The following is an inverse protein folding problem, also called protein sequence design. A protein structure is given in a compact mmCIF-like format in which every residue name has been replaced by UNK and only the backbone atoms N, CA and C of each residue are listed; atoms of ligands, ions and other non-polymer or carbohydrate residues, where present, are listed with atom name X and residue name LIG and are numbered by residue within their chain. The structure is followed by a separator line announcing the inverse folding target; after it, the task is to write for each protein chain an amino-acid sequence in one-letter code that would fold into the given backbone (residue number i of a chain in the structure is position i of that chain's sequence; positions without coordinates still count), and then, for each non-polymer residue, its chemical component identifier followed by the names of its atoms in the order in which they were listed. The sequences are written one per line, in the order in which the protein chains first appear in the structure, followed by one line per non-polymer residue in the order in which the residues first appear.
data_IF_132391225733
#
_entry.id   IF_132391225733
#
_cell.length_a   1.000
_cell.length_b   1.000
_cell.length_c   1.000
_cell.angle_alpha   90.00
_cell.angle_beta   90.00
_cell.angle_gamma   90.00
#
_symmetry.space_group_name_H-M   'P 1'
#
loop_
_entity.id
_entity.type
_entity.pdbx_description
1 polymer ?
#
# COMPACT_ATOMS: atom_id res chain seq x y z
N UNK A 1 12.43 -14.03 -4.71
CA UNK A 1 11.93 -12.61 -4.93
C UNK A 1 12.91 -11.84 -4.15
N UNK A 2 13.52 -10.68 -3.95
CA UNK A 2 14.30 -10.20 -2.89
C UNK A 2 13.82 -8.76 -2.83
N UNK A 3 13.98 -8.81 -1.51
CA UNK A 3 13.64 -7.37 -0.83
C UNK A 3 14.02 -5.75 -1.79
N UNK A 4 15.00 -6.23 -2.45
CA UNK A 4 15.19 -4.89 -3.71
C UNK A 4 14.32 -4.95 -4.50
N UNK A 5 13.69 -6.16 -4.88
CA UNK A 5 12.92 -6.14 -6.25
C UNK A 5 11.91 -5.58 -5.87
N UNK A 6 11.22 -5.32 -4.74
CA UNK A 6 9.79 -4.91 -3.93
C UNK A 6 10.12 -3.04 -3.80
N UNK A 7 11.35 -2.85 -3.44
CA UNK A 7 11.69 -1.64 -3.49
C UNK A 7 11.80 -0.43 -4.26
N UNK A 8 11.48 -0.89 -6.16
CA UNK A 8 11.52 -0.20 -6.82
C UNK A 8 9.89 0.34 -7.43
N UNK A 9 8.58 -0.73 -6.18
CA UNK A 9 7.49 -0.18 -5.96
C UNK A 9 7.07 0.91 -5.20
N UNK A 10 8.13 1.30 -4.14
CA UNK A 10 8.31 1.91 -3.10
C UNK A 10 8.64 3.32 -3.51
N UNK A 11 7.57 4.57 -2.98
CA UNK A 11 8.11 6.13 -3.84
C UNK A 11 8.80 6.57 -2.51
N UNK A 12 8.39 6.20 -1.26
CA UNK A 12 9.22 6.94 0.05
C UNK A 12 10.11 5.86 0.91
N UNK A 13 9.80 4.37 0.86
CA UNK A 13 10.68 3.59 1.13
C UNK A 13 11.57 2.99 0.53
N UNK A 14 12.64 3.26 1.03
CA UNK A 14 14.30 3.00 0.15
C UNK A 14 14.90 1.93 0.87
N UNK A 15 14.38 0.97 2.11
CA UNK A 15 15.36 0.19 2.84
C UNK A 15 16.12 0.99 4.03
N UNK A 16 15.51 1.83 3.93
CA UNK A 16 16.33 2.95 5.26
C UNK A 16 15.53 2.48 6.99
N UNK A 17 16.82 1.78 7.65
CA UNK A 17 16.29 1.49 9.22
C UNK A 17 15.06 2.94 10.17
N UNK A 18 15.24 4.38 9.38
CA UNK A 18 14.71 5.25 10.06
C UNK A 18 13.75 5.94 9.11
N UNK A 19 12.72 6.47 9.52
CA UNK A 19 11.90 6.64 8.77
C UNK A 19 12.00 8.52 8.44
N UNK A 20 12.73 8.91 7.55
CA UNK A 20 13.12 10.25 7.40
C UNK A 20 12.44 11.48 7.52
N UNK A 21 11.39 11.05 7.34
CA UNK A 21 9.84 11.93 7.40
C UNK A 21 9.32 12.35 8.96
N UNK A 22 9.57 11.71 9.56
CA UNK A 22 8.98 11.67 11.30
C UNK A 22 9.61 12.83 11.77
N UNK A 23 8.41 13.45 12.43
CA UNK A 23 8.00 14.73 12.79
C UNK A 23 8.18 15.85 11.75
N UNK A 24 8.19 15.49 10.54
CA UNK A 24 8.61 16.57 9.05
C UNK A 24 7.53 16.58 8.21
N UNK A 25 7.20 16.18 7.97
CA UNK A 25 6.00 15.32 7.08
C UNK A 25 5.24 14.56 7.27
N UNK A 26 3.77 13.92 7.71
CA UNK A 26 3.17 13.17 8.68
C UNK A 26 2.58 12.46 7.60
N UNK A 27 2.07 12.96 6.34
CA UNK A 27 1.16 11.87 5.65
C UNK A 27 2.58 11.19 4.58
N UNK A 28 3.97 11.54 4.61
CA UNK A 28 4.81 11.17 3.85
C UNK A 28 5.40 9.75 5.17
N UNK A 29 5.67 10.33 6.35
CA UNK A 29 6.14 9.65 7.05
C UNK A 29 5.14 8.26 7.35
N UNK A 30 3.43 8.41 6.77
CA UNK A 30 2.78 7.63 7.47
C UNK A 30 2.79 6.42 6.17
N UNK A 31 2.77 7.04 4.81
CA UNK A 31 3.27 6.60 3.67
C UNK A 31 4.37 5.30 3.33
N UNK A 32 5.33 5.59 4.21
CA UNK A 32 6.91 5.01 4.52
C UNK A 32 6.58 4.43 4.80
N UNK A 33 5.76 4.39 6.07
CA UNK A 33 5.43 3.29 6.77
C UNK A 33 4.94 1.93 6.44
N UNK A 34 3.84 2.34 5.61
CA UNK A 34 2.73 1.29 5.09
C UNK A 34 3.48 0.83 3.81
N UNK A 35 4.17 1.18 3.26
CA UNK A 35 5.21 0.68 1.81
C UNK A 35 6.16 -0.17 2.79
N UNK A 36 6.62 0.27 3.85
CA UNK A 36 7.94 -1.14 4.55
C UNK A 36 7.09 -1.83 5.23
N UNK A 37 5.66 -1.76 5.68
CA UNK A 37 4.84 -2.70 6.33
C UNK A 37 4.75 -4.29 5.13
N UNK A 38 4.25 -3.06 3.73
CA UNK A 38 4.31 -4.32 2.81
C UNK A 38 5.04 -4.88 2.01
N UNK A 39 6.33 -4.44 2.03
CA UNK A 39 7.78 -5.12 1.73
C UNK A 39 7.91 -6.04 2.81
N UNK A 40 7.43 -5.99 4.39
CA UNK A 40 7.83 -6.60 5.46
C UNK A 40 7.15 -8.17 5.24
N UNK A 41 5.88 -7.52 4.71
CA UNK A 41 4.65 -8.51 4.77
C UNK A 41 4.88 -9.50 3.51
N UNK A 42 5.08 -9.11 2.63
CA UNK A 42 5.13 -9.61 1.29
C UNK A 42 6.72 -11.07 0.87
N UNK A 43 7.62 -10.19 1.85
CA UNK A 43 8.53 -11.10 2.43
C UNK A 43 8.68 -12.08 3.37
N UNK A 44 8.13 -12.00 4.46
CA UNK A 44 6.99 -13.05 5.00
C UNK A 44 6.74 -14.14 4.42
N UNK A 45 5.43 -13.96 3.35
CA UNK A 45 4.56 -14.60 2.83
C UNK A 45 5.64 -15.47 1.94
N UNK A 46 6.80 -14.90 0.89
CA UNK A 46 7.44 -15.61 -0.11
C UNK A 46 8.58 -16.39 0.66
N UNK A 47 8.73 -16.33 2.05
CA UNK A 47 10.07 -16.96 2.78
C UNK A 47 8.86 -18.44 3.63
N UNK A 48 8.02 -17.77 3.58
CA UNK A 48 7.11 -19.45 4.18
C UNK A 48 6.89 -20.20 3.18
N UNK A 49 7.01 -19.96 1.82
CA UNK A 49 6.65 -21.03 0.41
C UNK A 49 5.65 -20.48 0.27
N UNK A 50 4.53 -19.71 0.96
CA UNK A 50 3.21 -19.88 0.27
C UNK A 50 3.49 -18.86 -1.25
N UNK A 51 3.20 -19.76 -2.08
CA UNK A 51 2.68 -18.74 -3.53
C UNK A 51 1.94 -17.97 -4.18
N UNK A 52 1.00 -17.90 -2.86
CA UNK A 52 -0.18 -16.67 -2.40
C UNK A 52 0.05 -15.46 -2.27
N UNK A 53 0.91 -14.66 -2.40
CA UNK A 53 1.32 -13.59 -2.59
C UNK A 53 -0.06 -12.50 -2.34
N UNK A 54 -0.65 -12.81 -3.66
CA UNK A 54 -2.41 -12.66 -3.34
C UNK A 54 -3.62 -12.81 -2.26
N UNK A 55 -3.11 -13.64 -1.26
CA UNK A 55 -2.91 -13.99 0.15
C UNK A 55 -3.25 -11.94 1.14
N UNK A 56 -2.91 -11.00 0.23
CA UNK A 56 -2.68 -9.51 0.83
C UNK A 56 -3.96 -9.41 1.31
N UNK A 57 -4.26 -9.35 2.68
CA UNK A 57 -5.83 -9.69 3.73
C UNK A 57 -6.25 -8.36 3.17
N UNK A 58 -6.10 -7.36 2.77
CA UNK A 58 -6.83 -6.46 1.34
C UNK A 58 -7.66 -6.57 -0.08
N UNK A 59 -6.91 -7.32 -0.59
CA UNK A 59 -7.14 -7.14 -1.90
C UNK A 59 -8.76 -7.31 -2.22
N UNK A 60 -9.36 -8.57 -1.31
CA UNK A 60 -10.91 -8.82 -1.39
C UNK A 60 -11.75 -7.66 -1.66
N UNK A 61 -11.45 -6.74 -0.26
CA UNK A 61 -12.72 -5.73 0.16
C UNK A 61 -11.94 -4.60 -0.69
N UNK A 62 -10.67 -4.76 -1.27
CA UNK A 62 -10.56 -3.34 -2.76
C UNK A 62 -10.86 -3.68 -3.76
N UNK A 63 -10.91 -5.25 -4.39
CA UNK A 63 -11.76 -5.49 -5.08
C UNK A 63 -13.42 -5.40 -5.32
N UNK A 64 -13.57 -5.95 -4.05
CA UNK A 64 -15.34 -5.61 -3.99
C UNK A 64 -15.88 -4.07 -3.91
N UNK A 65 -15.04 -3.17 -4.25
CA UNK A 65 -15.26 -1.80 -3.61
C UNK A 65 -15.32 -1.07 -5.43
N UNK A 66 -14.46 -2.20 -6.32
CA UNK A 66 -14.53 -1.53 -7.34
C UNK A 66 -13.33 -0.61 -8.08
N UNK A 67 -12.02 -1.41 -7.21
CA UNK A 67 -10.63 -0.77 -7.39
C UNK A 67 -10.10 -1.13 -8.18
N UNK A 68 -10.49 -2.77 -8.82
CA UNK A 68 -9.56 -3.45 -9.48
C UNK A 68 -8.37 -2.60 -10.51
N UNK A 69 -9.01 -1.56 -11.41
CA UNK A 69 -8.56 -0.84 -12.48
C UNK A 69 -8.10 0.17 -12.04
N UNK A 70 -8.39 0.93 -10.57
CA UNK A 70 -8.10 1.82 -10.52
C UNK A 70 -5.99 2.28 -10.73
N UNK A 71 -5.92 3.40 -11.42
CA UNK A 71 -4.58 3.58 -11.78
C UNK A 71 -3.53 2.07 -12.48
N UNK A 72 -4.19 1.12 -12.89
CA UNK A 72 -3.27 0.27 -13.13
C UNK A 72 -2.10 0.04 -13.89
N UNK A 73 -1.84 1.61 -14.21
CA UNK A 73 -0.55 1.48 -15.47
C UNK A 73 0.34 2.22 -14.31
N UNK A 74 0.30 2.65 -13.10
CA UNK A 74 1.11 3.85 -12.80
C UNK A 74 2.55 2.86 -12.18
N UNK A 75 2.72 1.60 -12.03
CA UNK A 75 3.72 0.63 -11.78
C UNK A 75 3.42 0.84 -10.45
N UNK A 76 2.66 0.88 -10.02
CA UNK A 76 2.37 0.51 -8.67
C UNK A 76 1.19 -0.59 -8.41
N UNK A 77 2.02 -1.76 -7.61
CA UNK A 77 1.38 -3.25 -7.11
C UNK A 77 0.14 -2.78 -6.22
N UNK A 78 -1.22 -3.72 -7.14
CA UNK A 78 -2.39 -3.65 -6.58
C UNK A 78 -2.24 -4.15 -5.02
N UNK A 79 -1.28 -4.84 -4.51
CA UNK A 79 -1.58 -5.61 -3.32
C UNK A 79 -1.22 -4.09 -2.73
N UNK A 80 -0.04 -3.39 -2.67
CA UNK A 80 0.50 -2.37 -2.16
C UNK A 80 -0.94 -1.48 -2.45
N UNK A 81 -1.60 -0.92 -3.27
CA UNK A 81 -2.65 0.00 -3.15
C UNK A 81 -3.71 -0.76 -1.91
N UNK A 82 -4.12 -2.13 -2.41
CA UNK A 82 -4.96 -2.67 -1.64
C UNK A 82 -4.86 -2.20 -0.03
N UNK A 83 -3.31 -2.71 0.32
CA UNK A 83 -2.85 -2.01 2.20
C UNK A 83 -3.42 -0.18 2.00
N UNK A 84 -2.87 0.36 1.15
CA UNK A 84 -2.99 1.60 1.32
C UNK A 84 -4.29 1.79 1.72
N UNK A 85 -5.95 1.43 0.94
CA UNK A 85 -6.98 1.14 1.16
C UNK A 85 -7.47 1.17 2.18
N UNK A 86 -6.74 -0.27 2.35
CA UNK A 86 -7.32 -0.31 3.89
C UNK A 86 -7.03 0.24 5.35
N UNK A 87 -5.73 0.97 5.00
CA UNK A 87 -5.28 1.39 6.09
C UNK A 87 -5.89 3.05 6.30
N UNK A 88 -6.30 3.93 4.68
CA UNK A 88 -7.29 5.14 4.69
C UNK A 88 -8.52 4.66 5.16
N UNK A 89 -8.92 3.75 4.76
CA UNK A 89 -10.50 3.34 5.73
C UNK A 89 -10.65 3.42 7.31
N UNK A 90 -9.27 2.21 7.35
CA UNK A 90 -9.35 2.60 9.07
C UNK A 90 -9.54 3.88 9.75
N UNK A 91 -9.27 4.63 8.88
CA UNK A 91 -8.75 6.17 9.55
C UNK A 91 -10.00 6.54 9.21
N UNK A 92 -10.84 6.13 8.62
CA UNK A 92 -12.04 7.36 8.31
C UNK A 92 -13.47 6.35 9.17
N UNK A 93 -14.27 6.47 9.78
CA UNK A 93 -15.42 5.93 10.43
C UNK A 93 -16.42 5.51 9.52
N UNK A 94 -16.35 5.46 8.28
CA UNK A 94 -17.23 5.30 7.48
C UNK A 94 -17.40 3.96 6.16
N UNK A 95 -18.32 3.49 5.64
CA UNK A 95 -18.56 2.68 4.65
C UNK A 95 -17.13 2.36 3.65
N UNK A 96 -16.66 1.07 3.11
CA UNK A 96 -15.52 0.83 2.93
C UNK A 96 -15.88 1.56 1.57
N UNK A 97 -17.35 1.69 1.08
CA UNK A 97 -17.78 2.27 0.16
C UNK A 97 -17.37 3.91 -0.12
N UNK A 98 -17.93 4.64 1.00
CA UNK A 98 -17.56 5.92 0.92
C UNK A 98 -16.37 6.10 0.73
N UNK A 99 -15.22 5.35 1.02
CA UNK A 99 -14.09 5.44 1.55
C UNK A 99 -13.29 5.71 0.11
N UNK A 100 -13.95 5.33 -1.43
CA UNK A 100 -13.32 5.00 -2.66
C UNK A 100 -12.80 6.21 -3.00
N UNK A 101 -14.03 6.89 -3.21
CA UNK A 101 -13.40 8.59 -3.78
C UNK A 101 -12.69 9.30 -3.25
N UNK A 102 -12.93 9.61 -1.59
CA UNK A 102 -12.12 10.11 -1.19
C UNK A 102 -9.94 9.72 -1.16
N UNK A 103 -10.09 8.29 -1.13
CA UNK A 103 -8.93 8.03 -1.17
C UNK A 103 -8.46 7.54 -2.78
N UNK A 104 -9.51 8.12 -3.55
CA UNK A 104 -8.08 8.17 -4.82
C UNK A 104 -8.10 9.42 -4.92
N UNK A 105 -8.65 10.64 -4.50
CA UNK A 105 -8.13 12.03 -4.68
C UNK A 105 -6.59 11.73 -3.70
N UNK A 106 -6.53 11.04 -2.40
CA UNK A 106 -5.25 11.10 -1.63
C UNK A 106 -4.17 9.89 -2.42
N UNK A 107 -4.92 9.23 -3.05
CA UNK A 107 -3.95 8.14 -4.24
C UNK A 107 -3.46 9.02 -4.86
N UNK A 108 -3.96 9.90 -6.15
CA UNK A 108 -3.55 10.85 -6.68
C UNK A 108 -2.59 12.07 -6.42
N UNK A 109 -2.76 12.72 -4.98
CA UNK A 109 -1.74 13.43 -4.90
C UNK A 109 -0.74 12.99 -4.04
N UNK A 110 -0.54 11.69 -4.02
CA UNK A 110 0.86 10.51 -3.42
C UNK A 110 1.74 10.02 -4.43
N UNK A 111 0.73 9.33 -4.81
CA UNK A 111 1.34 8.73 -6.37
C UNK A 111 0.90 8.66 -7.51
N UNK A 112 0.10 9.75 -8.21
CA UNK A 112 -0.11 10.59 -9.22
C UNK A 112 1.24 11.29 -9.59
#
# INVERSE_FOLDING_TARGET
MKESDLLQYCRYYKGERKNPYEGKEQNKAMLWMYERAWIHDTMAVIARGDANVSESRNLDEYVAVGLSDFENADGVPITLKSLLFNRYAQGNMSSLADCVEPFKKFYKQYYG
#
